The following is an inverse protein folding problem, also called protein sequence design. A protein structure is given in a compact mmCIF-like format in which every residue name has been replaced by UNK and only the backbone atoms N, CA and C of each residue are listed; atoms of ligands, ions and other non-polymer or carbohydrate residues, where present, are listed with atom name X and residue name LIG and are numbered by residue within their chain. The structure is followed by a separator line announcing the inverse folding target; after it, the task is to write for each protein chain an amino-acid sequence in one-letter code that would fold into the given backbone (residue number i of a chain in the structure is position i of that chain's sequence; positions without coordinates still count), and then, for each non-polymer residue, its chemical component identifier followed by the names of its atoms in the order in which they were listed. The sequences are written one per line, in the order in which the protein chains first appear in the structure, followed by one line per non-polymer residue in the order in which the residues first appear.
data_IF_184817685458
#
_entry.id   IF_184817685458
#
_cell.length_a   1.000
_cell.length_b   1.000
_cell.length_c   1.000
_cell.angle_alpha   90.00
_cell.angle_beta   90.00
_cell.angle_gamma   90.00
#
_symmetry.space_group_name_H-M   'P 1'
#
loop_
_entity.id
_entity.type
_entity.pdbx_description
1 polymer ?
#
# COMPACT_ATOMS: atom_id res chain seq x y z
N UNK A 1 24.10 2.79 -17.20
CA UNK A 1 22.54 2.46 -16.91
C UNK A 1 21.82 3.33 -15.83
N UNK A 2 21.31 4.25 -15.88
CA UNK A 2 20.73 5.20 -14.73
C UNK A 2 19.77 4.47 -13.77
N UNK A 3 19.90 4.00 -12.96
CA UNK A 3 19.03 3.75 -11.97
C UNK A 3 18.13 4.65 -11.78
N UNK A 4 16.92 4.49 -11.96
CA UNK A 4 15.86 5.39 -11.91
C UNK A 4 15.81 4.82 -9.99
N UNK A 5 15.92 5.85 -8.90
CA UNK A 5 15.61 5.82 -7.68
C UNK A 5 14.01 5.91 -7.58
N UNK A 6 13.63 4.69 -6.83
CA UNK A 6 11.99 4.90 -6.82
C UNK A 6 12.05 6.11 -5.59
N UNK A 7 11.18 6.74 -6.25
CA UNK A 7 10.92 8.08 -5.30
C UNK A 7 10.96 7.39 -3.86
N UNK A 8 11.35 8.63 -2.86
CA UNK A 8 11.46 7.54 -1.58
C UNK A 8 9.89 8.31 -0.96
N UNK A 9 9.00 7.60 -0.47
CA UNK A 9 7.31 7.89 0.52
C UNK A 9 7.33 9.22 0.58
N UNK A 10 8.03 9.68 1.25
CA UNK A 10 7.89 11.28 1.95
C UNK A 10 7.69 12.05 1.06
N UNK A 11 9.14 11.89 -0.32
CA UNK A 11 9.47 13.06 -0.93
C UNK A 11 8.22 12.66 -2.24
N UNK A 12 7.26 11.91 -2.38
CA UNK A 12 6.09 11.38 -2.89
C UNK A 12 5.31 12.31 -2.37
N UNK A 13 5.12 11.99 -1.29
CA UNK A 13 3.79 13.12 -0.41
C UNK A 13 4.22 14.54 -0.21
N UNK A 14 5.23 14.89 -0.80
CA UNK A 14 5.30 16.22 -0.88
C UNK A 14 5.02 16.83 -1.94
N UNK A 15 5.45 16.11 -2.89
CA UNK A 15 5.50 16.28 -4.69
C UNK A 15 3.89 16.70 -5.12
N UNK A 16 2.96 15.54 -3.94
CA UNK A 16 1.43 15.48 -4.03
C UNK A 16 0.92 16.41 -3.49
N UNK A 17 1.69 17.47 -2.82
CA UNK A 17 1.18 18.35 -1.63
C UNK A 17 0.19 18.03 -0.55
N UNK A 18 0.81 16.85 -0.50
CA UNK A 18 0.34 16.09 1.32
C UNK A 18 0.89 16.53 1.48
N UNK A 19 2.00 16.84 1.94
CA UNK A 19 3.04 17.16 3.30
C UNK A 19 3.60 18.75 2.89
N UNK A 20 4.08 19.27 3.25
CA UNK A 20 5.38 20.49 3.33
C UNK A 20 6.78 19.48 3.90
N UNK A 21 7.45 20.15 3.25
CA UNK A 21 8.71 19.78 3.77
C UNK A 21 9.00 19.61 5.02
N UNK A 22 8.52 20.72 5.76
CA UNK A 22 8.74 20.81 7.47
C UNK A 22 8.19 19.56 8.14
N UNK A 23 6.85 19.13 7.80
CA UNK A 23 6.31 17.81 8.35
C UNK A 23 7.07 16.76 8.18
N UNK A 24 7.51 16.67 6.23
CA UNK A 24 8.22 15.39 6.26
C UNK A 24 9.61 15.52 7.15
N UNK A 25 10.13 16.25 7.44
CA UNK A 25 11.34 16.60 8.49
C UNK A 25 10.83 15.93 9.47
N UNK A 26 9.43 16.54 10.29
CA UNK A 26 9.10 16.09 11.92
C UNK A 26 9.16 14.52 11.67
N UNK A 27 8.49 14.43 10.62
CA UNK A 27 8.09 12.64 10.95
C UNK A 27 9.32 11.78 10.66
N UNK A 28 10.27 12.05 9.89
CA UNK A 28 11.56 11.60 9.71
C UNK A 28 12.28 11.37 11.35
N UNK A 29 12.37 13.13 11.90
CA UNK A 29 12.75 12.95 13.21
C UNK A 29 12.22 11.88 14.41
N UNK A 30 10.89 12.02 14.01
CA UNK A 30 10.18 10.95 14.79
C UNK A 30 10.15 9.69 14.43
N UNK A 31 10.54 9.30 13.26
CA UNK A 31 11.07 7.86 12.79
C UNK A 31 12.60 7.78 13.94
N UNK A 32 13.30 8.52 13.48
CA UNK A 32 14.65 8.30 14.62
C UNK A 32 14.50 7.62 16.42
N UNK A 33 13.56 8.14 16.54
CA UNK A 33 13.30 7.69 17.55
C UNK A 33 12.52 6.95 18.14
N UNK A 34 11.83 6.11 16.90
CA UNK A 34 10.32 5.03 17.43
C UNK A 34 11.41 3.82 15.91
N UNK A 35 10.45 2.93 16.23
CA UNK A 35 10.91 1.81 14.97
C UNK A 35 9.84 1.51 14.07
N UNK A 36 8.69 2.65 14.16
CA UNK A 36 7.99 2.91 13.02
C UNK A 36 8.01 2.60 11.73
N UNK A 37 7.21 2.37 10.64
CA UNK A 37 7.33 2.91 9.13
C UNK A 37 6.83 4.39 9.02
N UNK A 38 7.50 4.78 8.34
CA UNK A 38 7.44 6.16 8.18
C UNK A 38 5.55 6.78 7.87
N UNK A 39 5.73 5.90 7.15
CA UNK A 39 4.01 5.95 6.96
C UNK A 39 2.76 5.99 7.74
N UNK A 40 3.02 4.86 8.60
CA UNK A 40 2.68 5.40 10.01
C UNK A 40 2.65 6.55 10.63
N UNK A 41 3.82 6.55 11.42
CA UNK A 41 4.34 7.71 11.59
C UNK A 41 3.38 9.04 11.54
N UNK A 42 3.21 9.39 9.66
CA UNK A 42 2.63 10.29 8.92
C UNK A 42 1.78 10.48 9.55
N UNK A 43 1.07 9.32 9.47
CA UNK A 43 -1.04 9.17 10.08
C UNK A 43 -1.01 9.42 11.53
N UNK A 44 -0.26 9.16 12.45
CA UNK A 44 -0.07 8.86 13.65
C UNK A 44 -0.09 10.31 14.39
N UNK A 45 0.68 11.38 13.18
CA UNK A 45 0.69 12.59 13.79
C UNK A 45 -0.29 13.48 13.06
N UNK A 46 -1.20 12.46 12.47
CA UNK A 46 -2.27 13.65 11.74
C UNK A 46 -1.38 14.43 10.71
N UNK A 47 -0.88 14.50 9.93
CA UNK A 47 0.15 14.93 8.77
C UNK A 47 -0.82 14.35 7.43
N UNK A 48 -0.83 13.48 7.49
CA UNK A 48 -1.87 13.06 6.31
C UNK A 48 -2.67 11.90 6.86
N UNK A 49 -3.62 11.38 6.10
CA UNK A 49 -4.52 10.89 6.12
C UNK A 49 -4.12 9.42 5.32
N UNK A 50 -4.65 7.86 5.90
CA UNK A 50 -4.32 6.61 5.84
C UNK A 50 -4.30 6.34 4.30
N UNK A 51 -5.44 6.81 3.47
CA UNK A 51 -5.54 6.47 2.01
C UNK A 51 -4.67 7.29 0.90
N UNK A 52 -4.14 8.35 1.44
CA UNK A 52 -3.35 9.22 0.90
C UNK A 52 -1.77 8.34 1.44
N UNK A 53 -1.38 8.12 2.12
CA UNK A 53 -0.14 7.14 2.49
C UNK A 53 -0.68 6.10 1.74
N UNK A 54 -1.40 5.38 1.71
CA UNK A 54 -0.96 4.35 1.18
C UNK A 54 -1.29 4.08 -0.51
N UNK A 55 -2.27 4.92 -0.78
CA UNK A 55 -2.27 5.49 -2.57
C UNK A 55 -0.39 5.83 -2.94
N UNK A 56 0.27 6.80 -1.82
CA UNK A 56 1.50 7.05 -2.26
C UNK A 56 2.62 6.00 -2.45
N UNK A 57 2.30 4.97 -1.47
CA UNK A 57 3.01 3.73 -1.13
C UNK A 57 2.59 2.54 -2.75
N UNK A 58 1.64 2.73 -3.04
CA UNK A 58 1.04 1.92 -4.22
C UNK A 58 1.89 2.18 -5.62
N UNK A 59 1.99 3.77 -5.62
CA UNK A 59 2.72 4.78 -6.88
C UNK A 59 3.84 4.26 -6.62
N UNK A 60 4.40 4.04 -5.51
CA UNK A 60 6.24 3.91 -5.17
C UNK A 60 6.44 2.82 -5.85
N UNK A 61 5.47 1.75 -5.60
CA UNK A 61 5.60 0.13 -5.90
C UNK A 61 5.34 -0.11 -6.80
N UNK A 62 4.69 0.63 -7.83
CA UNK A 62 4.37 0.72 -9.22
C UNK A 62 2.86 -0.44 -9.56
N UNK A 63 2.23 -0.81 -8.47
CA UNK A 63 1.00 -0.89 -8.44
C UNK A 63 -0.59 -0.20 -8.05
N UNK A 64 -2.46 -1.16 -8.50
CA UNK A 64 -3.13 -0.30 -8.19
C UNK A 64 -2.96 -0.23 -6.89
N UNK A 65 -3.75 0.89 -6.46
CA UNK A 65 -4.08 0.83 -5.19
C UNK A 65 -6.16 0.63 -5.52
N UNK A 66 -6.57 0.04 -4.69
CA UNK A 66 -7.79 -0.53 -4.35
C UNK A 66 -8.58 -0.26 -3.14
N UNK A 67 -9.03 0.35 -2.42
CA UNK A 67 -10.59 0.64 -1.37
C UNK A 67 -11.40 0.04 -1.11
N UNK A 68 -11.59 -1.05 -0.34
CA UNK A 68 -12.20 -2.35 -0.51
C UNK A 68 -13.55 -2.11 -0.13
N UNK A 69 -13.78 -0.68 0.78
CA UNK A 69 -15.37 -0.28 1.20
C UNK A 69 -16.43 0.10 0.03
N UNK A 70 -15.54 0.49 -1.30
CA UNK A 70 -15.94 1.57 -1.88
C UNK A 70 -16.18 0.51 -3.39
N UNK A 71 -14.97 -0.36 -3.52
CA UNK A 71 -14.94 -1.90 -4.94
C UNK A 71 -15.61 -2.20 -5.22
N UNK A 72 -16.28 -2.28 -6.11
CA UNK A 72 -16.90 -3.97 -6.71
C UNK A 72 -16.15 -5.01 -6.99
N UNK A 73 -16.65 -5.94 -6.34
CA UNK A 73 -15.92 -6.88 -6.08
C UNK A 73 -16.77 -8.04 -7.01
N UNK A 74 -15.77 -8.93 -7.97
CA UNK A 74 -16.32 -9.54 -8.90
C UNK A 74 -17.20 -10.63 -8.37
N UNK A 75 -18.41 -11.36 -8.52
CA UNK A 75 -18.95 -12.32 -7.55
C UNK A 75 -18.28 -13.43 -8.03
N UNK A 76 -17.93 -13.92 -9.05
CA UNK A 76 -17.36 -14.91 -9.75
C UNK A 76 -15.81 -15.31 -8.91
N UNK A 77 -15.37 -14.42 -8.07
CA UNK A 77 -14.38 -14.65 -7.60
C UNK A 77 -14.30 -15.28 -6.23
N UNK A 78 -15.53 -15.35 -4.94
CA UNK A 78 -15.79 -15.31 -3.40
C UNK A 78 -15.18 -16.85 -3.13
N UNK A 79 -14.43 -17.71 -4.34
CA UNK A 79 -14.88 -19.34 -3.88
C UNK A 79 -13.36 -19.68 -4.56
N UNK A 80 -13.07 -18.63 -4.95
CA UNK A 80 -10.98 -19.02 -6.02
C UNK A 80 -10.58 -19.07 -4.76
N UNK A 81 -10.59 -18.59 -3.94
CA UNK A 81 -8.94 -18.42 -2.91
C UNK A 81 -10.11 -19.00 -1.17
N UNK A 82 -9.53 -19.69 -0.65
CA UNK A 82 -9.82 -20.69 0.50
C UNK A 82 -9.40 -19.63 1.63
N UNK A 83 -10.68 -19.82 2.62
CA UNK A 83 -10.73 -18.60 3.89
C UNK A 83 -9.46 -18.53 4.22
N UNK A 84 -8.92 -19.88 4.98
CA UNK A 84 -7.79 -20.12 5.53
C UNK A 84 -6.11 -19.22 4.80
N UNK A 85 -6.40 -19.01 3.70
CA UNK A 85 -5.26 -18.73 2.62
C UNK A 85 -5.60 -16.78 2.32
N UNK A 86 -6.66 -16.45 2.63
CA UNK A 86 -7.44 -15.18 2.83
C UNK A 86 -6.67 -14.72 4.22
N UNK A 87 -7.32 -15.53 5.51
CA UNK A 87 -6.46 -15.21 6.65
C UNK A 87 -5.04 -14.91 7.10
N UNK A 88 -4.50 -16.40 6.37
CA UNK A 88 -3.19 -16.23 6.53
C UNK A 88 -2.02 -14.99 5.97
N UNK A 89 -2.79 -14.61 4.38
CA UNK A 89 -1.70 -13.91 3.48
C UNK A 89 -3.14 -12.42 4.15
N UNK A 90 -3.91 -12.12 4.38
CA UNK A 90 -4.50 -10.59 4.70
C UNK A 90 -4.84 -10.60 3.12
N UNK A 91 -5.18 -11.41 2.45
CA UNK A 91 -5.62 -10.77 0.93
C UNK A 91 -7.15 -10.95 0.72
N UNK A 92 -7.51 -10.84 -0.25
CA UNK A 92 -8.85 -10.56 -0.95
C UNK A 92 -8.91 -10.95 -2.53
N UNK A 93 -9.54 -11.93 -3.22
CA UNK A 93 -9.74 -11.74 -4.89
C UNK A 93 -10.96 -10.87 -5.15
N UNK A 94 -10.58 -10.03 -6.02
CA UNK A 94 -11.25 -9.09 -6.67
C UNK A 94 -11.91 -9.06 -7.72
N UNK A 95 -11.40 -9.74 -8.49
CA UNK A 95 -11.60 -9.87 -10.11
C UNK A 95 -10.82 -10.90 -11.06
N UNK A 96 -11.06 -11.52 -11.43
CA UNK A 96 -10.96 -12.71 -12.31
C UNK A 96 -10.93 -12.40 -13.94
N UNK A 97 -9.95 -12.32 -14.87
CA UNK A 97 -9.66 -12.41 -15.87
C UNK A 97 -9.14 -13.46 -16.33
N UNK A 98 -8.91 -13.67 -17.73
CA UNK A 98 -9.31 -14.72 -18.84
C UNK A 98 -7.98 -16.16 -18.23
N UNK A 99 -6.70 -15.65 -17.56
CA UNK A 99 -5.83 -16.58 -16.82
C UNK A 99 -5.10 -15.55 -15.64
N UNK A 100 -5.69 -14.95 -15.16
CA UNK A 100 -5.48 -14.40 -13.97
C UNK A 100 -5.95 -13.74 -13.10
N UNK A 101 -5.79 -14.31 -11.84
CA UNK A 101 -6.28 -13.65 -10.58
C UNK A 101 -5.84 -12.66 -9.57
N UNK A 102 -6.80 -11.07 -10.20
CA UNK A 102 -6.49 -10.31 -9.32
C UNK A 102 -6.84 -10.27 -7.96
N UNK A 103 -5.69 -9.87 -6.63
CA UNK A 103 -5.93 -10.15 -5.47
C UNK A 103 -5.60 -8.89 -4.66
N UNK A 104 -6.33 -8.19 -4.00
CA UNK A 104 -6.10 -6.77 -3.08
C UNK A 104 -5.51 -7.31 -1.83
N UNK A 105 -4.13 -6.78 -1.51
CA UNK A 105 -3.27 -7.34 0.16
C UNK A 105 -2.99 -6.53 0.97
N UNK A 106 -3.26 -6.53 1.69
CA UNK A 106 -2.88 -5.73 3.20
C UNK A 106 -0.95 -5.32 2.72
N UNK A 107 -0.51 -6.23 2.58
CA UNK A 107 1.57 -5.96 2.60
C UNK A 107 1.75 -6.91 1.02
N UNK A 108 1.38 -6.10 -0.17
CA UNK A 108 1.77 -6.47 -1.55
C UNK A 108 3.33 -6.54 -1.64
N UNK A 109 4.42 -6.32 -0.88
CA UNK A 109 5.34 -6.84 -0.99
C UNK A 109 5.86 -8.32 -0.36
N UNK A 110 4.72 -8.89 0.13
CA UNK A 110 4.57 -10.19 0.98
C UNK A 110 4.45 -10.86 -0.41
N UNK A 111 5.99 -11.32 -0.96
CA UNK A 111 5.79 -12.43 -2.47
C UNK A 111 5.08 -14.00 -2.12
N UNK A 112 5.38 -14.16 -0.88
CA UNK A 112 5.61 -15.70 -0.71
C UNK A 112 3.89 -15.85 -0.98
N UNK A 113 2.83 -15.09 -1.13
CA UNK A 113 1.54 -15.45 -1.85
C UNK A 113 1.63 -15.78 -2.87
N UNK A 114 2.31 -16.13 -3.91
CA UNK A 114 2.36 -15.62 -5.79
C UNK A 114 2.93 -17.27 -5.54
N UNK A 115 3.23 -18.11 -4.84
CA UNK A 115 4.42 -19.02 -4.72
C UNK A 115 3.45 -20.38 -4.27
N UNK A 116 2.37 -20.28 -3.66
CA UNK A 116 1.69 -21.27 -2.62
C UNK A 116 0.22 -22.03 -3.90
#
# INVERSE_FOLDING_TARGET
MMRVARKNLGQLLVEKGILTEDQLAQALEAQKSTREKLGQIIVDLGLAKEDQVLQALAEQLGIPYIDLNTAEIDPSVKNLVRPELMERYECVPVRKGDNKLVVAMSDPTNILVIME
#
